data_IF_797548698955
#
_entry.id   IF_797548698955
#
_cell.length_a   1.000
_cell.length_b   1.000
_cell.length_c   1.000
_cell.angle_alpha   90.00
_cell.angle_beta   90.00
_cell.angle_gamma   90.00
#
_symmetry.space_group_name_H-M   'P 1'
#
loop_
_entity.id
_entity.type
_entity.pdbx_description
1 polymer ?
#
# COMPACT_ATOMS: atom_id res chain seq x y z
N UNK A 1 17.17 -40.21 4.48
CA UNK A 1 17.26 -41.13 3.22
C UNK A 1 18.52 -40.31 3.05
N UNK A 2 19.64 -40.82 2.14
CA UNK A 2 20.64 -40.07 1.21
C UNK A 2 20.28 -39.84 0.09
N UNK A 3 20.99 -39.12 -0.45
CA UNK A 3 20.32 -38.81 -1.69
C UNK A 3 21.21 -39.76 -2.87
N UNK A 4 20.62 -40.65 -3.12
CA UNK A 4 20.98 -41.92 -4.79
C UNK A 4 21.49 -40.40 -5.90
N UNK A 5 22.82 -41.00 -6.44
CA UNK A 5 22.93 -40.51 -7.78
C UNK A 5 22.20 -40.41 -8.70
N UNK A 6 22.06 -39.43 -9.40
CA UNK A 6 20.75 -39.54 -10.30
C UNK A 6 20.68 -40.46 -11.21
N UNK A 7 22.36 -40.99 -11.75
CA UNK A 7 22.13 -42.43 -12.39
C UNK A 7 22.53 -43.52 -12.44
N UNK A 8 22.23 -43.30 -11.03
CA UNK A 8 22.39 -45.17 -10.57
C UNK A 8 21.20 -45.90 -11.13
N UNK A 9 19.99 -45.50 -11.04
CA UNK A 9 19.11 -46.68 -11.17
C UNK A 9 18.86 -46.78 -12.70
N UNK A 10 19.62 -45.75 -13.42
CA UNK A 10 19.94 -46.21 -14.92
C UNK A 10 20.60 -47.35 -15.18
N UNK A 11 21.93 -47.39 -14.35
CA UNK A 11 22.80 -47.92 -14.32
C UNK A 11 22.80 -49.16 -13.99
N UNK A 12 22.16 -49.63 -12.88
CA UNK A 12 21.61 -50.58 -12.36
C UNK A 12 20.55 -51.60 -13.38
N UNK A 13 19.49 -50.94 -13.89
CA UNK A 13 19.12 -51.02 -15.43
C UNK A 13 19.78 -51.42 -16.76
N UNK A 14 20.57 -51.13 -16.63
CA UNK A 14 21.67 -51.40 -17.81
C UNK A 14 22.15 -52.61 -17.72
N UNK A 15 22.98 -53.04 -15.99
CA UNK A 15 23.14 -54.12 -15.93
C UNK A 15 22.19 -55.09 -15.31
N UNK A 16 21.25 -54.82 -15.20
CA UNK A 16 20.04 -56.30 -15.46
C UNK A 16 19.63 -56.29 -16.67
N UNK A 17 19.64 -55.90 -17.50
CA UNK A 17 19.18 -56.30 -18.93
C UNK A 17 20.41 -56.91 -19.94
N UNK A 18 21.25 -56.56 -19.12
CA UNK A 18 22.54 -57.04 -19.79
C UNK A 18 23.36 -55.82 -21.32
N UNK A 19 22.64 -54.82 -21.17
CA UNK A 19 23.01 -53.29 -22.34
C UNK A 19 24.30 -52.85 -21.06
N UNK A 20 24.83 -53.22 -20.44
CA UNK A 20 25.92 -52.63 -19.76
C UNK A 20 27.41 -52.58 -20.53
N UNK A 21 28.24 -52.17 -20.15
CA UNK A 21 29.68 -51.90 -20.90
C UNK A 21 30.63 -52.68 -19.39
N UNK A 22 31.66 -52.77 -19.56
CA UNK A 22 32.19 -52.92 -18.71
C UNK A 22 33.13 -52.22 -17.59
N UNK A 23 32.91 -50.97 -17.81
CA UNK A 23 33.26 -50.05 -17.30
C UNK A 23 32.08 -49.28 -16.64
N UNK A 24 30.92 -49.75 -17.09
CA UNK A 24 29.64 -49.57 -16.06
C UNK A 24 29.15 -50.82 -15.35
N UNK A 25 29.77 -51.53 -15.36
CA UNK A 25 29.95 -53.27 -14.65
C UNK A 25 30.99 -52.69 -13.32
N UNK A 26 31.68 -51.88 -13.43
CA UNK A 26 32.71 -52.04 -12.44
C UNK A 26 32.62 -50.70 -11.66
N UNK A 27 32.02 -50.25 -12.31
CA UNK A 27 31.23 -48.92 -11.07
C UNK A 27 30.56 -49.15 -10.93
N UNK A 28 29.68 -49.94 -10.78
CA UNK A 28 28.08 -50.58 -9.92
C UNK A 28 28.82 -51.21 -9.31
N UNK A 29 30.18 -52.23 -8.95
CA UNK A 29 30.30 -52.94 -8.26
C UNK A 29 31.22 -52.38 -7.24
N UNK A 30 31.88 -51.12 -7.80
CA UNK A 30 32.60 -50.35 -6.66
C UNK A 30 31.01 -49.61 -5.81
N UNK A 31 30.58 -49.52 -6.27
CA UNK A 31 29.13 -48.62 -5.53
C UNK A 31 28.66 -49.57 -4.61
N UNK A 32 28.22 -50.72 -5.16
CA UNK A 32 27.83 -51.38 -3.95
C UNK A 32 28.43 -52.38 -2.88
N UNK A 33 30.37 -52.14 -3.15
CA UNK A 33 31.21 -51.64 -1.59
C UNK A 33 31.02 -51.10 -0.88
N UNK A 34 30.61 -49.68 -1.24
CA UNK A 34 30.98 -48.69 -0.75
C UNK A 34 30.37 -48.75 0.78
N UNK A 35 29.10 -48.93 0.99
CA UNK A 35 28.04 -49.09 1.69
C UNK A 35 27.02 -50.39 2.06
N UNK A 36 26.95 -51.02 2.68
CA UNK A 36 26.27 -52.19 3.11
C UNK A 36 24.93 -51.69 2.25
N UNK A 37 23.78 -50.87 2.81
CA UNK A 37 22.69 -50.11 2.30
C UNK A 37 22.98 -50.15 0.28
N UNK A 38 23.59 -49.59 -0.01
CA UNK A 38 24.07 -49.88 -1.32
C UNK A 38 23.93 -51.02 -1.69
N UNK A 39 24.47 -52.19 -1.30
CA UNK A 39 24.28 -53.85 -1.95
C UNK A 39 22.81 -54.05 -1.74
N UNK A 40 22.53 -53.96 -0.55
CA UNK A 40 20.45 -54.62 -0.23
C UNK A 40 19.81 -53.71 -1.48
N UNK A 41 20.22 -52.48 -1.53
CA UNK A 41 19.53 -51.55 -2.84
C UNK A 41 19.59 -52.62 -3.98
N UNK A 42 20.72 -52.90 -4.78
CA UNK A 42 20.88 -53.69 -6.08
C UNK A 42 20.19 -55.09 -5.91
N UNK A 43 20.30 -56.14 -4.79
CA UNK A 43 19.49 -57.31 -4.73
C UNK A 43 18.52 -57.25 -4.31
N UNK A 44 17.88 -56.01 -3.85
CA UNK A 44 16.92 -55.97 -4.10
C UNK A 44 15.88 -55.97 -4.98
N UNK A 45 16.80 -54.93 -6.55
CA UNK A 45 16.10 -54.68 -7.58
C UNK A 45 16.03 -55.79 -8.58
N UNK A 46 17.43 -56.54 -8.40
CA UNK A 46 17.85 -57.93 -8.70
C UNK A 46 16.58 -58.82 -8.75
N UNK A 47 16.29 -59.15 -7.23
CA UNK A 47 15.35 -59.74 -6.89
C UNK A 47 13.70 -59.79 -7.87
N UNK A 48 13.44 -58.34 -8.01
CA UNK A 48 12.57 -57.98 -8.28
C UNK A 48 12.78 -58.10 -10.24
N UNK A 49 13.56 -57.51 -10.48
CA UNK A 49 14.17 -58.16 -11.91
C UNK A 49 13.50 -59.59 -12.28
N UNK A 50 14.23 -60.55 -11.87
CA UNK A 50 13.98 -62.08 -11.67
C UNK A 50 12.61 -62.55 -11.56
N UNK A 51 11.73 -62.11 -10.65
CA UNK A 51 10.25 -62.17 -10.25
C UNK A 51 9.74 -61.63 -10.89
N UNK A 52 10.08 -60.53 -11.78
CA UNK A 52 9.18 -59.82 -13.00
C UNK A 52 9.28 -60.74 -14.41
N UNK A 53 10.53 -61.26 -14.76
CA UNK A 53 11.51 -62.24 -15.64
C UNK A 53 10.21 -63.28 -15.77
N UNK A 54 10.05 -64.10 -14.41
CA UNK A 54 9.61 -65.34 -14.50
C UNK A 54 7.96 -65.46 -14.62
N UNK A 55 7.72 -64.43 -14.42
CA UNK A 55 5.76 -64.22 -15.14
C UNK A 55 5.56 -64.46 -16.40
N UNK A 56 5.62 -65.92 -16.86
CA UNK A 56 5.02 -65.81 -18.12
C UNK A 56 3.82 -65.72 -18.45
N UNK A 57 3.59 -64.38 -18.59
CA UNK A 57 1.75 -64.19 -19.40
C UNK A 57 1.83 -65.03 -20.35
N UNK A 58 1.33 -66.23 -20.13
CA UNK A 58 0.24 -66.99 -20.89
C UNK A 58 -0.91 -66.47 -21.56
N UNK A 59 -1.03 -65.33 -22.00
CA UNK A 59 -2.22 -65.11 -22.74
C UNK A 59 -1.66 -64.11 -24.02
N UNK A 60 -1.81 -65.21 -25.16
CA UNK A 60 -1.85 -64.70 -26.48
C UNK A 60 -2.94 -63.30 -26.61
N UNK A 61 -1.62 -62.17 -26.14
CA UNK A 61 -2.75 -61.31 -26.75
C UNK A 61 -2.99 -60.97 -28.06
N UNK A 62 -4.56 -61.17 -28.38
CA UNK A 62 -5.01 -61.07 -29.71
C UNK A 62 -5.01 -59.24 -29.86
N UNK A 63 -3.81 -59.09 -30.31
CA UNK A 63 -3.17 -56.99 -31.17
C UNK A 63 -4.75 -56.76 -32.05
N UNK A 64 -5.03 -57.48 -32.32
CA UNK A 64 -6.29 -57.21 -33.38
C UNK A 64 -7.44 -57.31 -32.37
N UNK A 65 -7.88 -58.14 -31.51
CA UNK A 65 -8.87 -57.43 -30.96
C UNK A 65 -8.87 -56.14 -29.99
N UNK A 66 -7.78 -56.31 -29.18
CA UNK A 66 -7.57 -55.11 -28.65
C UNK A 66 -7.05 -53.48 -29.11
N UNK A 67 -6.79 -53.72 -30.93
CA UNK A 67 -7.10 -53.02 -31.67
C UNK A 67 -8.34 -52.49 -32.00
N UNK A 68 -8.95 -53.16 -32.67
CA UNK A 68 -10.67 -52.56 -32.56
C UNK A 68 -11.07 -52.85 -31.35
N UNK A 69 -10.84 -52.96 -30.29
CA UNK A 69 -11.76 -52.17 -28.91
C UNK A 69 -11.06 -50.53 -28.60
N UNK A 70 -9.66 -50.38 -28.43
CA UNK A 70 -9.09 -49.20 -29.09
C UNK A 70 -9.93 -48.33 -30.22
N UNK A 71 -10.08 -48.57 -31.25
CA UNK A 71 -10.49 -47.84 -32.75
C UNK A 71 -12.13 -47.31 -32.30
N UNK A 72 -12.63 -48.56 -31.70
CA UNK A 72 -14.43 -48.69 -30.93
C UNK A 72 -14.36 -47.00 -29.86
N UNK A 73 -13.25 -47.22 -29.69
CA UNK A 73 -13.33 -45.91 -28.29
C UNK A 73 -12.69 -44.92 -29.11
N UNK A 74 -12.40 -44.97 -29.51
CA UNK A 74 -11.51 -43.47 -30.32
C UNK A 74 -12.66 -42.89 -31.27
N UNK A 75 -13.47 -44.06 -31.96
CA UNK A 75 -14.71 -43.28 -33.10
C UNK A 75 -15.48 -42.80 -32.02
N UNK A 76 -15.68 -43.04 -30.61
CA UNK A 76 -16.80 -42.68 -30.19
C UNK A 76 -16.75 -41.13 -29.09
N UNK A 77 -15.22 -41.09 -28.92
CA UNK A 77 -14.73 -39.77 -28.28
C UNK A 77 -15.18 -38.58 -29.20
N UNK A 78 -14.84 -38.85 -30.64
CA UNK A 78 -15.01 -37.88 -31.34
C UNK A 78 -16.03 -36.91 -31.60
N UNK A 79 -17.49 -37.74 -30.85
CA UNK A 79 -19.00 -36.99 -31.06
C UNK A 79 -18.84 -36.19 -29.86
N UNK A 80 -18.44 -35.94 -28.61
CA UNK A 80 -18.16 -35.21 -27.63
C UNK A 80 -17.32 -33.81 -27.90
N UNK A 81 -16.80 -33.53 -28.60
CA UNK A 81 -16.20 -32.22 -28.87
C UNK A 81 -16.43 -31.66 -30.14
N UNK A 82 -17.62 -31.59 -30.33
CA UNK A 82 -18.53 -31.12 -31.18
C UNK A 82 -19.49 -29.99 -30.60
N UNK A 83 -19.09 -30.29 -29.78
CA UNK A 83 -19.53 -28.32 -28.31
C UNK A 83 -19.03 -27.64 -28.40
N UNK A 84 -17.91 -27.74 -28.40
CA UNK A 84 -17.04 -26.11 -29.27
C UNK A 84 -16.96 -25.78 -30.67
N UNK A 85 -18.11 -25.41 -31.01
CA UNK A 85 -17.99 -24.43 -31.85
C UNK A 85 -16.52 -23.02 -32.30
N UNK A 86 -15.88 -23.26 -32.92
CA UNK A 86 -15.39 -22.07 -33.19
C UNK A 86 -15.43 -20.61 -32.75
N UNK A 87 -17.22 -20.52 -33.08
CA UNK A 87 -17.89 -19.34 -32.66
C UNK A 87 -18.09 -19.41 -31.17
N UNK A 88 -18.46 -20.46 -30.74
CA UNK A 88 -18.57 -20.62 -28.70
C UNK A 88 -16.87 -20.21 -28.32
N UNK A 89 -16.05 -20.63 -28.41
CA UNK A 89 -14.75 -20.95 -27.95
C UNK A 89 -14.01 -18.45 -28.48
N UNK A 90 -15.01 -18.25 -29.33
CA UNK A 90 -14.62 -17.09 -29.45
C UNK A 90 -14.99 -16.30 -28.55
N UNK A 91 -16.57 -16.17 -28.68
CA UNK A 91 -17.45 -15.94 -27.48
C UNK A 91 -17.08 -16.08 -25.67
N UNK A 92 -16.79 -16.64 -25.69
CA UNK A 92 -15.83 -16.87 -24.33
C UNK A 92 -14.60 -16.20 -24.29
N UNK A 93 -13.58 -16.47 -24.92
CA UNK A 93 -12.60 -15.43 -25.16
C UNK A 93 -12.95 -13.82 -25.39
N UNK A 94 -13.86 -13.55 -25.89
CA UNK A 94 -14.38 -11.87 -25.73
C UNK A 94 -15.00 -11.73 -24.80
N UNK A 95 -15.61 -12.66 -23.84
CA UNK A 95 -16.45 -12.79 -22.64
C UNK A 95 -15.23 -12.21 -21.56
N UNK A 96 -14.25 -13.32 -21.94
CA UNK A 96 -13.09 -12.85 -20.43
C UNK A 96 -12.57 -11.69 -20.58
N UNK A 97 -12.31 -11.15 -22.10
CA UNK A 97 -11.02 -10.19 -22.41
C UNK A 97 -12.39 -8.85 -21.63
N UNK A 98 -14.23 -9.13 -21.95
CA UNK A 98 -14.89 -8.19 -21.91
C UNK A 98 -14.50 -7.86 -19.99
N UNK A 99 -14.66 -9.14 -19.62
CA UNK A 99 -14.73 -8.99 -17.97
C UNK A 99 -13.31 -8.46 -17.73
N UNK A 100 -11.94 -8.83 -18.34
CA UNK A 100 -10.96 -8.24 -17.90
C UNK A 100 -10.61 -7.09 -18.42
N UNK A 101 -11.15 -6.46 -19.14
CA UNK A 101 -11.55 -4.86 -19.21
C UNK A 101 -12.18 -4.13 -18.30
N UNK A 102 -13.36 -4.75 -17.87
CA UNK A 102 -13.84 -4.36 -16.53
C UNK A 102 -13.53 -4.16 -15.32
N UNK A 103 -12.71 -5.87 -15.08
CA UNK A 103 -11.80 -5.52 -14.04
C UNK A 103 -10.86 -4.82 -13.47
N UNK A 104 -10.47 -4.34 -15.20
CA UNK A 104 -9.07 -3.57 -15.08
C UNK A 104 -9.78 -1.86 -15.07
N UNK A 105 -10.43 -1.19 -15.68
CA UNK A 105 -11.13 -0.51 -15.24
C UNK A 105 -11.84 0.00 -14.19
N UNK A 106 -12.60 -0.83 -13.16
CA UNK A 106 -12.36 -0.67 -12.09
C UNK A 106 -11.49 -0.75 -10.68
N UNK A 107 -10.49 -1.06 -10.86
CA UNK A 107 -9.27 -1.39 -10.52
C UNK A 107 -8.48 0.06 -10.76
N UNK A 108 -8.61 0.18 -11.82
CA UNK A 108 -7.57 1.76 -12.19
C UNK A 108 -7.12 2.26 -10.82
N UNK A 109 -6.46 3.08 -10.31
CA UNK A 109 -5.93 3.83 -9.34
C UNK A 109 -6.42 5.01 -10.18
N UNK A 110 -7.41 5.41 -8.88
CA UNK A 110 -8.29 6.80 -9.47
C UNK A 110 -7.33 7.90 -9.54
N UNK A 111 -7.28 8.71 -10.38
CA UNK A 111 -5.90 9.51 -10.66
C UNK A 111 -5.68 10.89 -9.64
N UNK A 112 -4.38 11.22 -9.16
CA UNK A 112 -4.89 12.00 -7.63
C UNK A 112 -5.16 13.16 -8.39
N UNK A 113 -6.56 13.94 -7.83
CA UNK A 113 -6.73 15.37 -8.06
C UNK A 113 -5.53 16.29 -7.08
N UNK A 114 -4.52 16.67 -7.56
CA UNK A 114 -3.44 17.82 -6.86
C UNK A 114 -3.82 18.92 -7.30
N UNK A 115 -3.70 19.88 -5.82
CA UNK A 115 -4.01 20.95 -5.72
C UNK A 115 -2.92 22.00 -5.18
N UNK A 116 -2.37 23.13 -5.70
CA UNK A 116 -1.47 23.94 -5.41
C UNK A 116 -1.85 25.41 -4.58
N UNK A 117 -1.27 25.73 -3.89
CA UNK A 117 -1.12 26.82 -3.48
C UNK A 117 -0.02 27.76 -2.97
N UNK A 118 0.52 28.12 -3.98
CA UNK A 118 2.21 28.72 -4.38
C UNK A 118 1.84 29.97 -3.69
N UNK A 119 1.71 30.93 -3.70
CA UNK A 119 2.11 32.36 -3.36
C UNK A 119 0.86 33.14 -2.48
N UNK A 120 -0.02 32.52 -2.66
CA UNK A 120 -1.74 32.66 -2.40
C UNK A 120 -2.35 31.69 -1.64
N UNK A 121 -3.67 32.00 -0.84
CA UNK A 121 -3.93 31.25 -0.27
C UNK A 121 -5.48 30.46 -1.08
N UNK A 122 -5.46 29.34 -1.54
CA UNK A 122 -6.93 28.33 -2.26
C UNK A 122 -7.48 27.75 -1.74
N UNK A 123 -8.87 28.19 -2.03
CA UNK A 123 -10.19 27.17 -1.52
C UNK A 123 -10.13 26.30 -2.34
N UNK A 124 -10.37 25.22 -2.62
CA UNK A 124 -10.96 23.83 -3.34
C UNK A 124 -11.90 23.51 -2.65
N UNK A 125 -12.97 22.51 -3.22
CA UNK A 125 -13.75 21.39 -3.43
C UNK A 125 -13.14 19.82 -3.58
N UNK A 126 -12.73 19.32 -2.41
CA UNK A 126 -12.23 18.02 -3.45
C UNK A 126 -13.68 17.08 -3.81
N UNK A 127 -13.09 16.01 -4.27
CA UNK A 127 -13.80 14.89 -5.30
C UNK A 127 -14.76 14.70 -4.49
N UNK A 128 -14.60 14.21 -3.16
CA UNK A 128 -15.79 14.35 -2.25
C UNK A 128 -16.83 14.88 -1.67
N UNK A 129 -16.60 16.26 -2.39
CA UNK A 129 -17.48 16.98 -1.41
C UNK A 129 -16.76 17.84 -0.46
N UNK A 130 -15.83 17.20 0.12
CA UNK A 130 -15.52 17.97 1.43
C UNK A 130 -14.27 19.52 0.90
N UNK A 131 -14.32 20.23 1.72
CA UNK A 131 -13.32 21.75 1.15
C UNK A 131 -11.89 21.70 1.95
N UNK A 132 -10.99 22.25 1.19
CA UNK A 132 -9.93 22.35 1.71
C UNK A 132 -9.41 23.84 1.20
N UNK A 133 -8.57 24.56 2.32
CA UNK A 133 -8.33 25.78 2.38
C UNK A 133 -6.78 25.80 2.68
N UNK A 134 -6.14 25.95 1.75
CA UNK A 134 -4.99 26.00 1.61
C UNK A 134 -4.11 26.91 1.73
N UNK A 135 -3.39 27.03 2.39
CA UNK A 135 -2.64 28.68 3.41
C UNK A 135 -1.25 27.95 1.72
N UNK A 136 -0.46 29.48 1.65
CA UNK A 136 0.72 29.43 0.86
C UNK A 136 1.82 28.50 1.09
N UNK A 137 2.41 28.17 0.09
CA UNK A 137 2.95 27.05 0.09
C UNK A 137 3.03 25.94 0.22
N UNK A 138 1.39 25.29 -0.22
CA UNK A 138 1.04 23.94 0.25
C UNK A 138 0.44 23.21 -1.27
N UNK A 139 0.70 21.69 -1.17
CA UNK A 139 0.77 20.68 -1.54
C UNK A 139 -0.48 20.32 -1.56
N UNK A 140 -1.56 19.33 -1.94
CA UNK A 140 -2.59 18.67 -1.37
C UNK A 140 -2.69 17.69 -2.95
N UNK A 141 -2.68 16.57 -2.00
CA UNK A 141 -2.89 15.24 -3.09
C UNK A 141 -4.07 14.80 -2.87
N UNK A 142 -5.40 14.82 -3.55
CA UNK A 142 -6.57 13.84 -3.09
C UNK A 142 -6.54 11.95 -3.86
N UNK A 143 -6.91 11.00 -3.09
CA UNK A 143 -6.58 9.51 -3.63
C UNK A 143 -8.39 9.25 -3.46
N UNK A 144 -9.03 8.23 -3.90
CA UNK A 144 -9.92 7.39 -3.22
C UNK A 144 -9.16 5.89 -3.34
N UNK A 145 -9.04 5.41 -2.32
CA UNK A 145 -8.90 3.96 -2.28
C UNK A 145 -10.05 3.08 -2.28
N UNK A 146 -10.32 2.43 -3.26
CA UNK A 146 -11.58 2.03 -3.41
C UNK A 146 -11.58 0.54 -2.69
N UNK A 147 -9.95 0.02 -1.95
CA UNK A 147 -10.05 -1.65 -1.46
C UNK A 147 -9.86 -1.30 -0.11
N UNK A 148 -9.99 -0.11 0.61
CA UNK A 148 -9.91 0.36 2.10
C UNK A 148 -10.89 1.09 1.94
N UNK A 149 -11.99 1.98 1.35
CA UNK A 149 -12.70 2.81 0.88
C UNK A 149 -12.50 4.17 1.95
N UNK A 150 -11.45 4.34 1.47
CA UNK A 150 -11.05 5.78 2.58
C UNK A 150 -10.55 6.54 1.22
N UNK A 151 -10.94 7.70 1.36
CA UNK A 151 -11.18 9.12 1.21
C UNK A 151 -9.23 10.01 1.56
N UNK A 152 -7.99 9.64 0.84
CA UNK A 152 -7.11 9.79 1.44
C UNK A 152 -6.43 11.18 0.32
N UNK A 153 -5.90 11.73 1.46
CA UNK A 153 -5.39 13.37 1.06
C UNK A 153 -3.83 13.09 1.66
N UNK A 154 -2.72 13.69 0.70
CA UNK A 154 -1.44 13.97 1.07
C UNK A 154 -1.34 15.24 1.04
N UNK A 155 -0.41 15.77 2.36
CA UNK A 155 -0.58 16.96 2.64
C UNK A 155 0.93 17.38 2.79
N UNK A 156 1.53 18.35 2.27
CA UNK A 156 2.47 19.23 2.14
C UNK A 156 2.44 20.71 2.45
N UNK A 157 2.28 21.35 3.90
CA UNK A 157 2.32 22.62 3.82
C UNK A 157 1.04 22.73 5.10
N UNK A 158 0.12 24.31 4.74
CA UNK A 158 -0.74 23.60 6.05
C UNK A 158 -2.10 24.31 5.18
N UNK A 159 -3.63 23.26 5.48
CA UNK A 159 -4.55 23.02 5.25
C UNK A 159 -5.61 23.40 6.26
N UNK A 160 -6.90 24.15 6.56
CA UNK A 160 -8.16 24.11 6.93
C UNK A 160 -8.87 23.19 6.03
N UNK A 161 -9.44 21.92 6.59
CA UNK A 161 -10.23 20.97 6.22
C UNK A 161 -11.96 21.30 6.87
N UNK A 162 -12.76 21.14 5.65
CA UNK A 162 -14.51 20.82 6.28
C UNK A 162 -14.50 19.96 5.56
N UNK A 163 -14.70 18.71 6.45
CA UNK A 163 -14.48 17.43 6.18
C UNK A 163 -16.13 16.86 6.13
N UNK A 164 -16.80 16.70 4.88
CA UNK A 164 -18.33 16.04 4.40
C UNK A 164 -18.31 14.79 5.61
N UNK A 165 -18.77 14.60 6.19
CA UNK A 165 -19.27 13.27 7.19
C UNK A 165 -19.75 12.48 6.83
N UNK A 166 -19.04 11.06 6.59
CA UNK A 166 -19.38 9.76 5.70
C UNK A 166 -18.56 8.71 6.91
N UNK A 167 -19.49 8.00 7.23
CA UNK A 167 -18.60 6.73 8.10
C UNK A 167 -18.75 5.96 7.87
N UNK A 168 -18.97 5.19 6.38
CA UNK A 168 -18.32 4.19 5.72
C UNK A 168 -17.39 4.54 5.22
N UNK A 169 -16.64 5.72 4.48
CA UNK A 169 -15.49 6.32 3.71
C UNK A 169 -14.87 7.30 5.00
N UNK A 170 -13.77 6.47 5.55
CA UNK A 170 -12.91 7.74 6.80
C UNK A 170 -12.04 8.41 5.56
N UNK A 171 -12.23 9.70 6.05
CA UNK A 171 -11.05 10.39 5.47
C UNK A 171 -10.12 10.72 6.60
N UNK A 172 -8.78 10.64 5.66
CA UNK A 172 -7.31 10.00 5.81
C UNK A 172 -6.17 11.03 5.78
N UNK A 173 -5.60 11.99 6.47
CA UNK A 173 -4.94 12.98 6.10
C UNK A 173 -3.34 11.82 6.39
N UNK A 174 -2.56 12.16 5.08
CA UNK A 174 -1.34 11.65 5.13
C UNK A 174 -0.24 12.81 5.01
N UNK A 175 0.21 13.07 6.32
CA UNK A 175 1.37 13.85 6.27
C UNK A 175 2.82 13.65 6.87
N UNK A 176 3.47 13.27 6.08
CA UNK A 176 4.87 12.67 6.40
C UNK A 176 4.52 11.07 6.62
N UNK A 177 5.04 10.79 7.93
CA UNK A 177 4.98 9.46 8.57
C UNK A 177 3.46 9.51 9.76
N UNK A 178 3.00 10.75 9.81
CA UNK A 178 1.74 10.94 10.62
C UNK A 178 0.33 10.60 9.39
N UNK A 179 -0.61 10.01 10.39
CA UNK A 179 -1.89 9.79 9.76
C UNK A 179 -2.72 11.23 10.40
N UNK A 180 -3.63 11.34 9.92
CA UNK A 180 -5.08 12.16 10.83
C UNK A 180 -6.25 11.78 10.11
N UNK A 181 -7.38 11.25 10.72
CA UNK A 181 -8.74 10.30 10.74
C UNK A 181 -9.55 10.81 11.38
N UNK A 182 -10.54 11.54 10.51
CA UNK A 182 -11.72 12.00 10.72
C UNK A 182 -12.70 11.35 9.56
N UNK A 183 -13.96 11.41 10.31
CA UNK A 183 -15.19 11.19 10.00
C UNK A 183 -16.11 12.27 9.40
N UNK A 184 -15.65 13.50 10.35
CA UNK A 184 -17.07 14.76 9.50
C UNK A 184 -16.45 15.56 10.58
N UNK A 185 -15.13 16.29 10.10
CA UNK A 185 -14.98 17.31 11.63
C UNK A 185 -14.32 18.62 10.68
N UNK A 186 -14.20 19.75 11.53
CA UNK A 186 -13.42 21.01 10.77
C UNK A 186 -12.09 20.97 11.72
N UNK A 187 -11.15 21.17 11.12
CA UNK A 187 -10.16 20.95 11.48
C UNK A 187 -8.78 21.74 10.85
N UNK A 188 -7.51 22.51 11.23
CA UNK A 188 -6.51 22.89 10.76
C UNK A 188 -5.22 21.57 10.43
N UNK A 189 -4.91 21.54 9.59
CA UNK A 189 -3.18 20.86 9.91
C UNK A 189 -2.30 21.94 9.29
N UNK A 190 -1.47 21.70 9.85
CA UNK A 190 0.16 22.56 9.05
C UNK A 190 1.33 21.48 8.88
N UNK A 191 1.64 21.11 8.41
CA UNK A 191 2.78 19.82 8.61
C UNK A 191 3.47 20.10 6.86
N UNK A 192 4.13 21.42 7.16
CA UNK A 192 5.22 21.78 5.93
C UNK A 192 6.87 21.08 6.15
N UNK A 193 7.24 20.31 5.11
CA UNK A 193 8.13 19.34 4.94
C UNK A 193 9.61 19.93 5.50
N UNK A 194 10.01 21.13 6.17
CA UNK A 194 10.86 21.72 6.56
C UNK A 194 11.14 21.60 7.84
N UNK A 195 9.69 21.23 8.37
CA UNK A 195 9.03 21.39 9.93
C UNK A 195 9.71 20.12 10.42
N UNK A 196 9.89 20.15 11.45
CA UNK A 196 10.33 18.99 12.36
C UNK A 196 9.00 18.44 13.10
N UNK A 197 7.74 19.62 13.18
CA UNK A 197 6.69 19.07 13.80
C UNK A 197 5.82 19.25 12.91
N UNK A 198 4.43 18.57 13.23
CA UNK A 198 3.13 18.90 12.64
C UNK A 198 1.95 19.41 13.64
N UNK A 199 1.21 20.69 13.20
CA UNK A 199 0.29 20.69 14.66
C UNK A 199 -0.85 20.59 13.95
N UNK A 200 -2.00 19.60 14.83
CA UNK A 200 -3.39 19.41 14.16
C UNK A 200 -4.48 20.20 15.47
N UNK A 201 -5.33 21.52 15.08
CA UNK A 201 -6.13 22.08 15.61
C UNK A 201 -7.61 21.81 15.25
N UNK A 202 -8.28 21.38 16.10
CA UNK A 202 -9.65 21.09 15.80
C UNK A 202 -10.91 22.46 16.35
N UNK A 203 -11.28 22.65 15.27
CA UNK A 203 -12.31 23.56 15.36
C UNK A 203 -13.87 22.61 15.44
N UNK A 204 -14.00 21.77 15.22
CA UNK A 204 -15.69 20.94 15.44
C UNK A 204 -15.13 19.57 14.92
N UNK A 205 -15.87 18.70 16.08
CA UNK A 205 -16.03 17.50 16.04
C UNK A 205 -14.48 16.62 16.99
N UNK A 206 -14.30 15.71 16.05
CA UNK A 206 -13.19 14.63 16.82
C UNK A 206 -11.83 14.24 15.52
N UNK A 207 -10.98 14.45 16.21
CA UNK A 207 -9.63 13.84 14.71
C UNK A 207 -8.71 12.81 15.70
N UNK A 208 -8.57 11.88 15.04
CA UNK A 208 -7.79 10.76 15.46
C UNK A 208 -6.10 11.10 14.73
N UNK A 209 -5.30 11.46 15.37
CA UNK A 209 -4.22 11.76 14.97
C UNK A 209 -3.19 10.41 15.38
N UNK A 210 -2.12 10.07 14.38
CA UNK A 210 -1.48 8.48 14.92
C UNK A 210 -0.14 7.93 13.77
N UNK A 211 0.22 7.52 14.22
CA UNK A 211 1.78 6.58 12.81
C UNK A 211 1.36 5.47 13.16
N UNK A 212 1.29 4.55 12.24
CA UNK A 212 1.01 2.89 11.94
C UNK A 212 1.95 2.62 12.86
N UNK A 213 1.38 1.62 13.96
CA UNK A 213 1.49 0.72 14.76
C UNK A 213 2.06 1.67 16.46
N UNK A 214 1.56 2.72 16.38
CA UNK A 214 1.73 3.49 17.73
C UNK A 214 0.13 4.22 17.78
N UNK A 215 -0.42 3.78 19.42
CA UNK A 215 -1.51 4.79 19.80
C UNK A 215 -0.89 6.26 19.63
N UNK A 216 -2.01 6.86 18.76
CA UNK A 216 -1.87 8.36 18.77
C UNK A 216 -2.86 9.16 19.99
N UNK A 217 -3.26 10.35 19.30
CA UNK A 217 -4.32 10.95 19.93
C UNK A 217 -5.18 11.50 19.42
N UNK A 218 -6.60 10.95 20.21
CA UNK A 218 -7.46 11.88 19.80
C UNK A 218 -7.84 13.24 20.41
N UNK A 219 -8.61 14.06 19.90
CA UNK A 219 -8.30 14.86 19.60
C UNK A 219 -9.47 16.46 19.35
N UNK A 220 -10.57 16.70 20.60
CA UNK A 220 -12.01 16.73 19.88
C UNK A 220 -11.89 18.85 19.91
N UNK A 221 -13.20 19.28 19.62
CA UNK A 221 -13.20 20.45 19.46
C UNK A 221 -13.07 21.11 20.25
N UNK A 222 -12.22 22.13 19.90
CA UNK A 222 -10.98 23.49 20.98
C UNK A 222 -9.44 23.03 21.55
N UNK A 223 -9.58 21.77 21.04
CA UNK A 223 -8.26 21.05 21.34
C UNK A 223 -7.30 21.21 20.14
N UNK A 224 -5.76 21.28 20.54
CA UNK A 224 -4.93 21.14 19.40
C UNK A 224 -3.74 20.58 20.26
N UNK A 225 -3.05 19.22 19.14
CA UNK A 225 -1.45 18.88 19.58
C UNK A 225 -0.51 19.25 18.47
N UNK A 226 0.71 18.77 18.90
CA UNK A 226 1.78 18.48 18.18
C UNK A 226 2.44 17.02 17.94
N UNK A 227 2.84 16.74 17.03
CA UNK A 227 3.45 15.57 16.53
C UNK A 227 5.05 16.37 16.27
N UNK A 228 6.25 15.71 16.90
CA UNK A 228 7.44 16.12 16.15
C UNK A 228 7.83 14.70 15.75
N UNK A 229 8.56 15.01 14.60
CA UNK A 229 9.28 13.70 13.66
C UNK A 229 10.31 12.91 14.96
N UNK A 230 11.51 13.72 14.78
CA UNK A 230 12.44 13.19 15.56
C UNK A 230 12.56 12.41 16.54
N UNK A 231 11.05 12.54 17.50
CA UNK A 231 11.21 11.70 18.22
C UNK A 231 9.97 10.54 18.93
N UNK A 232 8.97 11.15 17.54
CA UNK A 232 8.05 10.10 17.75
C UNK A 232 6.85 10.49 18.48
N UNK A 233 7.13 12.11 19.51
CA UNK A 233 6.05 12.12 20.18
C UNK A 233 4.87 12.96 20.09
N UNK A 234 3.56 12.41 20.03
CA UNK A 234 3.12 13.51 20.88
C UNK A 234 2.35 14.16 22.04
N UNK A 235 2.05 15.74 21.55
CA UNK A 235 2.09 16.81 23.07
C UNK A 235 0.90 17.57 22.47
N UNK A 236 -0.05 17.37 23.20
CA UNK A 236 -1.37 18.15 23.63
C UNK A 236 -0.68 19.54 24.06
N UNK A 237 -1.32 20.83 23.15
CA UNK A 237 -1.29 22.36 23.68
C UNK A 237 -2.11 22.34 24.80
N UNK A 238 -1.87 23.00 25.71
CA UNK A 238 -2.64 23.59 26.86
C UNK A 238 -3.65 24.44 26.25
N UNK A 239 -3.39 25.17 25.17
CA UNK A 239 -4.16 26.45 24.67
C UNK A 239 -3.70 26.48 23.23
N UNK A 240 -4.91 26.11 22.59
CA UNK A 240 -4.81 26.36 20.85
C UNK A 240 -4.48 27.56 20.31
N UNK A 241 -3.91 28.36 19.52
CA UNK A 241 -3.50 29.61 18.71
C UNK A 241 -5.02 29.43 18.40
N UNK A 242 -5.25 31.08 18.79
CA UNK A 242 -6.99 31.51 18.63
C UNK A 242 -6.53 32.21 16.95
N UNK A 243 -5.31 32.57 16.61
CA UNK A 243 -4.86 32.85 14.68
C UNK A 243 -4.42 31.92 14.37
N UNK A 244 -4.49 30.91 14.50
CA UNK A 244 -3.94 29.39 13.66
C UNK A 244 -4.62 29.28 12.16
N UNK A 245 -6.17 29.83 12.21
CA UNK A 245 -6.81 30.13 10.56
C UNK A 245 -7.06 31.49 10.13
N UNK A 246 -6.04 32.72 11.06
CA UNK A 246 -5.92 33.91 10.55
C UNK A 246 -5.56 33.90 8.83
N UNK A 247 -4.89 33.23 8.23
CA UNK A 247 -4.49 32.50 6.60
C UNK A 247 -6.10 32.78 5.91
N UNK A 248 -7.08 31.66 6.78
CA UNK A 248 -8.20 31.90 6.32
C UNK A 248 -9.40 33.06 6.31
N UNK A 249 -9.22 33.36 7.55
CA UNK A 249 -10.45 34.43 7.83
C UNK A 249 -9.88 35.90 8.16
N UNK A 250 -8.62 35.90 7.64
CA UNK A 250 -8.03 37.46 7.82
C UNK A 250 -8.18 38.14 9.34
N UNK A 251 -8.27 37.61 10.58
CA UNK A 251 -8.47 38.08 11.67
C UNK A 251 -7.65 37.47 12.47
N UNK A 252 -6.37 38.76 13.14
CA UNK A 252 -5.42 38.35 14.15
C UNK A 252 -6.16 39.21 15.41
N UNK A 253 -6.54 38.17 16.18
CA UNK A 253 -6.66 38.39 17.53
C UNK A 253 -5.42 38.33 18.66
N UNK A 254 -4.90 39.48 19.50
CA UNK A 254 -3.84 39.23 20.61
C UNK A 254 -4.63 39.73 21.26
N UNK A 255 -4.30 38.49 22.75
CA UNK A 255 -4.89 39.26 24.33
C UNK A 255 -3.72 39.19 25.04
N UNK A 256 -2.90 40.29 25.59
CA UNK A 256 -2.34 40.06 26.71
C UNK A 256 -0.81 39.49 25.95
N UNK A 257 -0.59 39.76 24.63
CA UNK A 257 0.46 39.18 24.05
C UNK A 257 1.86 39.89 24.08
N UNK A 258 2.56 39.45 24.08
CA UNK A 258 4.52 39.65 23.82
C UNK A 258 4.74 40.59 22.44
N UNK A 259 4.60 41.73 22.03
CA UNK A 259 5.00 42.30 20.90
C UNK A 259 5.70 41.57 19.87
N UNK A 260 6.85 41.18 20.64
CA UNK A 260 7.35 40.54 19.57
C UNK A 260 6.64 39.07 19.62
N UNK A 261 5.69 38.72 19.39
CA UNK A 261 5.01 37.40 19.63
C UNK A 261 4.36 38.05 18.28
N UNK A 262 3.66 38.65 18.28
CA UNK A 262 2.87 39.40 17.18
C UNK A 262 3.33 39.94 16.14
N UNK A 263 4.57 40.59 16.06
CA UNK A 263 5.48 40.65 14.67
C UNK A 263 5.65 39.86 14.90
N UNK A 264 6.37 38.84 15.23
CA UNK A 264 6.37 37.13 14.25
C UNK A 264 5.61 36.41 13.39
N UNK A 265 4.00 36.74 14.45
CA UNK A 265 2.95 35.74 13.66
C UNK A 265 2.69 36.88 12.48
N UNK A 266 2.73 37.86 12.83
CA UNK A 266 2.93 39.02 11.59
C UNK A 266 3.44 38.43 10.27
N UNK A 267 4.86 39.02 10.62
CA UNK A 267 6.12 38.29 9.85
C UNK A 267 5.78 37.08 8.98
N UNK A 268 5.38 35.86 9.57
CA UNK A 268 4.83 34.24 9.14
C UNK A 268 3.81 34.07 8.38
N UNK A 269 2.86 35.07 8.79
CA UNK A 269 1.49 35.37 8.20
C UNK A 269 1.57 35.85 6.98
N UNK A 270 2.31 37.05 7.29
CA UNK A 270 2.29 37.81 5.42
C UNK A 270 3.62 37.91 4.73
N UNK A 271 4.10 37.14 5.13
CA UNK A 271 6.20 37.11 4.12
C UNK A 271 6.43 38.24 4.88
N UNK A 272 6.01 39.21 6.14
CA UNK A 272 6.77 40.35 5.87
C UNK A 272 8.16 40.54 6.86
N UNK A 273 8.85 41.40 6.73
CA UNK A 273 10.19 41.66 7.59
C UNK A 273 10.03 42.97 8.66
N UNK A 274 8.82 42.62 9.41
CA UNK A 274 8.75 43.64 10.33
C UNK A 274 10.38 43.78 11.58
N UNK A 275 10.44 44.76 11.99
CA UNK A 275 11.94 43.98 13.10
C UNK A 275 11.11 45.51 14.19
N UNK A 276 11.38 45.19 15.42
CA UNK A 276 11.71 46.28 16.59
C UNK A 276 12.72 47.10 16.33
N UNK A 277 12.70 48.64 16.21
CA UNK A 277 13.42 49.42 16.75
C UNK A 277 14.59 49.40 18.11
N UNK A 278 13.26 49.37 18.29
CA UNK A 278 14.18 49.23 20.19
C UNK A 278 13.26 47.48 20.68
N UNK A 279 14.54 47.33 21.08
CA UNK A 279 14.47 46.16 21.76
C UNK A 279 13.89 45.47 23.12
N UNK A 280 14.07 46.86 23.57
CA UNK A 280 13.02 47.03 25.23
C UNK A 280 11.90 46.44 24.97
N UNK A 281 10.90 47.32 23.57
CA UNK A 281 10.02 46.91 23.96
C UNK A 281 9.01 45.80 23.46
N UNK A 282 10.13 44.93 23.13
CA UNK A 282 9.71 43.40 22.69
C UNK A 282 8.96 42.55 23.85
N UNK A 283 9.32 42.83 25.10
CA UNK A 283 8.61 42.23 26.13
C UNK A 283 7.38 43.03 26.70
N UNK A 284 6.85 44.19 25.75
CA UNK A 284 5.71 45.14 25.88
C UNK A 284 4.57 44.25 25.83
N UNK A 285 3.59 43.83 26.33
CA UNK A 285 2.19 43.02 26.26
C UNK A 285 1.26 44.19 25.31
N UNK A 286 0.60 43.50 24.58
CA UNK A 286 -0.49 44.22 23.67
C UNK A 286 -2.23 44.05 23.88
N UNK A 287 -3.32 44.51 23.65
CA UNK A 287 -4.07 43.42 23.39
C UNK A 287 -4.66 43.98 21.65
N UNK A 288 -5.06 42.97 20.96
CA UNK A 288 -5.19 43.97 19.24
C UNK A 288 -5.95 42.84 18.53
N UNK A 289 -6.61 43.75 17.62
CA UNK A 289 -7.07 42.77 16.84
C UNK A 289 -7.37 43.70 15.63
N UNK A 290 -7.07 42.92 14.41
CA UNK A 290 -6.69 42.90 13.24
C UNK A 290 -7.78 42.14 12.54
N UNK A 291 -8.37 42.84 11.24
CA UNK A 291 -9.53 42.17 10.43
C UNK A 291 -9.02 42.62 9.16
N UNK A 292 -8.85 41.84 8.09
CA UNK A 292 -8.40 42.38 6.58
C UNK A 292 -7.92 43.72 6.33
N UNK A 293 -6.86 43.71 7.67
CA UNK A 293 -6.05 45.05 7.36
C UNK A 293 -4.40 44.71 6.49
N UNK A 294 -4.13 44.83 5.95
CA UNK A 294 -2.65 44.69 4.93
C UNK A 294 -1.56 45.02 5.91
N UNK A 295 -0.62 44.94 5.71
CA UNK A 295 0.94 44.62 6.80
C UNK A 295 0.98 46.08 7.19
N UNK A 296 1.09 46.95 6.09
CA UNK A 296 1.23 48.39 6.94
C UNK A 296 0.65 49.23 7.18
N UNK A 297 -0.40 48.89 7.54
CA UNK A 297 -1.92 49.28 8.33
C UNK A 297 -1.35 49.30 9.74
N UNK A 298 -1.14 47.62 10.07
CA UNK A 298 -0.92 46.88 11.55
C UNK A 298 0.20 47.91 12.03
N UNK A 299 1.28 48.53 11.36
CA UNK A 299 2.47 48.80 11.62
C UNK A 299 2.45 50.04 11.81
#
# INVERSE_FOLDING_TARGET
MKHLPDDIDDLIGKVLTGEASQEEQMRLERWEQQDPENRAYVVGLRTIFEQAGSIRVQHQFDTDAAWLKVKGKLRRDNERFLFFTPRRIAAAIAALIGVGIILFQVNKPQSAAIVRAEQQTVLDTLPDGSKAFLNKNTTLAYTYDSRKKMRVVKLSGESFFEVKHEIDRHFVIEASDLRIEDIGTSFNVKAYPESDTVEVAVQEGEVHMYIPGQDGLHLVAGEAAIYTHSDHIFRRLEKADTNVLAYKTGILSFRNTYLKSIVDKINDLYDARIRLDNPDIASCRMTVNFQGENVDTMV
#
